data_IF_536423281746
#
_entry.id   IF_536423281746
#
_cell.length_a   1.000
_cell.length_b   1.000
_cell.length_c   1.000
_cell.angle_alpha   90.00
_cell.angle_beta   90.00
_cell.angle_gamma   90.00
#
_symmetry.space_group_name_H-M   'P 1'
#
loop_
_entity.id
_entity.type
_entity.pdbx_description
1 polymer ?
#
# COMPACT_ATOMS: atom_id res chain seq x y z
N UNK A 1 38.53 -25.92 63.22
CA UNK A 1 39.34 -25.92 61.79
C UNK A 1 39.21 -26.32 60.91
N UNK A 2 39.10 -27.77 61.04
CA UNK A 2 38.89 -28.75 59.60
C UNK A 2 37.92 -28.43 59.02
N UNK A 3 36.65 -28.59 59.52
CA UNK A 3 35.51 -28.09 58.65
C UNK A 3 35.61 -26.91 58.33
N UNK A 4 36.26 -25.94 58.74
CA UNK A 4 36.24 -24.51 57.91
C UNK A 4 37.05 -24.38 56.89
N UNK A 5 38.39 -25.34 57.17
CA UNK A 5 39.42 -25.05 55.68
C UNK A 5 38.76 -25.76 54.84
N UNK A 6 37.66 -26.81 54.67
CA UNK A 6 37.28 -27.97 54.10
C UNK A 6 36.16 -26.84 52.99
N UNK A 7 35.29 -26.24 54.15
CA UNK A 7 34.38 -25.15 53.51
C UNK A 7 34.82 -24.50 52.24
N UNK A 8 36.15 -23.86 52.97
CA UNK A 8 36.48 -22.52 52.10
C UNK A 8 37.24 -23.40 50.73
N UNK A 9 38.05 -24.72 50.77
CA UNK A 9 38.45 -25.33 49.70
C UNK A 9 36.83 -25.82 49.06
N UNK A 10 35.76 -26.18 49.55
CA UNK A 10 35.01 -26.93 48.60
C UNK A 10 34.25 -25.23 47.58
N UNK A 11 34.18 -24.33 48.57
CA UNK A 11 34.17 -23.04 47.80
C UNK A 11 34.39 -22.16 46.71
N UNK A 12 35.63 -22.38 46.73
CA UNK A 12 37.06 -21.96 46.00
C UNK A 12 36.76 -22.98 44.70
N UNK A 13 36.09 -24.36 44.96
CA UNK A 13 36.30 -25.31 44.13
C UNK A 13 35.20 -25.25 43.02
N UNK A 14 34.28 -25.07 43.68
CA UNK A 14 32.44 -24.56 43.27
C UNK A 14 32.51 -23.54 41.95
N UNK A 15 33.50 -21.92 42.99
CA UNK A 15 33.86 -20.61 42.16
C UNK A 15 34.58 -21.05 40.71
N UNK A 16 36.17 -22.00 40.70
CA UNK A 16 36.42 -22.42 39.41
C UNK A 16 35.62 -22.55 38.80
N UNK A 17 34.25 -23.91 39.08
CA UNK A 17 33.83 -24.85 38.28
C UNK A 17 33.02 -24.27 37.20
N UNK A 18 32.14 -22.71 37.97
CA UNK A 18 31.42 -22.26 37.81
C UNK A 18 32.03 -21.19 36.71
N UNK A 19 32.77 -20.91 36.70
CA UNK A 19 34.03 -19.69 35.84
C UNK A 19 34.39 -20.51 34.85
N UNK A 20 34.91 -22.02 35.10
CA UNK A 20 34.87 -22.92 34.03
C UNK A 20 33.59 -22.46 33.16
N UNK A 21 32.84 -23.24 33.74
CA UNK A 21 31.28 -23.41 33.40
C UNK A 21 31.05 -22.26 31.87
N UNK A 22 30.92 -20.54 32.65
CA UNK A 22 30.99 -19.80 31.95
C UNK A 22 31.46 -19.50 31.19
N UNK A 23 32.85 -19.75 30.91
CA UNK A 23 33.83 -19.51 29.88
C UNK A 23 33.54 -20.68 29.18
N UNK A 24 33.32 -22.02 29.26
CA UNK A 24 32.60 -22.67 28.00
C UNK A 24 31.91 -22.53 27.59
N UNK A 25 30.90 -21.76 27.98
CA UNK A 25 29.55 -21.71 27.42
C UNK A 25 29.70 -20.58 26.84
N UNK A 26 30.19 -19.11 27.05
CA UNK A 26 30.82 -17.58 26.15
C UNK A 26 31.64 -18.25 24.84
N UNK A 27 31.96 -19.39 25.07
CA UNK A 27 33.10 -19.81 23.73
C UNK A 27 32.12 -20.76 23.14
N UNK A 28 31.36 -21.60 23.19
CA UNK A 28 30.73 -22.17 22.55
C UNK A 28 29.75 -21.03 21.86
N UNK A 29 29.10 -20.37 22.15
CA UNK A 29 28.39 -19.45 21.87
C UNK A 29 28.76 -18.55 21.13
N UNK A 30 30.51 -17.76 21.33
CA UNK A 30 31.32 -17.17 20.62
C UNK A 30 31.55 -17.98 18.90
N UNK A 31 31.77 -19.08 19.30
CA UNK A 31 32.16 -20.07 18.04
C UNK A 31 31.27 -20.61 16.96
N UNK A 32 30.23 -21.11 17.64
CA UNK A 32 28.68 -21.32 17.33
C UNK A 32 28.06 -19.81 16.60
N UNK A 33 27.46 -19.25 17.60
CA UNK A 33 26.57 -18.64 17.45
C UNK A 33 27.29 -17.06 16.22
N UNK A 34 28.51 -16.56 16.53
CA UNK A 34 29.18 -15.68 15.81
C UNK A 34 29.19 -15.85 14.20
N UNK A 35 29.91 -17.14 14.11
CA UNK A 35 29.70 -17.95 12.08
C UNK A 35 28.09 -17.94 11.26
N UNK A 36 27.36 -18.26 12.56
CA UNK A 36 26.04 -18.04 12.26
C UNK A 36 25.55 -16.97 11.55
N UNK A 37 25.92 -16.40 12.71
CA UNK A 37 25.34 -14.52 12.63
C UNK A 37 26.01 -14.34 11.15
N UNK A 38 27.21 -14.49 10.83
CA UNK A 38 27.67 -13.90 9.41
C UNK A 38 27.53 -14.31 8.43
N UNK A 39 27.52 -16.25 8.21
CA UNK A 39 26.86 -16.64 7.03
C UNK A 39 25.16 -16.43 6.91
N UNK A 40 24.74 -16.35 8.07
CA UNK A 40 23.38 -15.96 8.02
C UNK A 40 23.00 -14.62 7.37
N UNK A 41 23.87 -13.66 7.92
CA UNK A 41 23.32 -12.52 7.31
C UNK A 41 23.82 -12.62 5.76
N UNK A 42 25.16 -13.48 5.41
CA UNK A 42 25.52 -13.21 3.98
C UNK A 42 24.46 -14.02 2.90
N UNK A 43 23.81 -15.05 3.69
CA UNK A 43 22.86 -16.04 2.85
C UNK A 43 21.48 -14.77 3.06
N UNK A 44 20.97 -14.40 3.54
CA UNK A 44 19.91 -13.54 3.74
C UNK A 44 20.41 -12.33 2.44
N UNK A 45 21.53 -11.63 2.87
CA UNK A 45 21.75 -10.81 1.71
C UNK A 45 22.37 -11.40 0.40
N UNK A 46 22.27 -12.56 0.03
CA UNK A 46 22.47 -13.41 -1.35
C UNK A 46 21.22 -13.72 -1.32
N UNK A 47 20.47 -13.94 -0.67
CA UNK A 47 19.04 -14.59 -1.09
C UNK A 47 18.00 -13.16 -1.31
N UNK A 48 17.78 -12.02 -0.64
CA UNK A 48 17.75 -10.53 -0.66
C UNK A 48 18.23 -10.33 -2.07
N UNK A 49 19.29 -10.32 -2.51
CA UNK A 49 19.61 -9.91 -4.04
C UNK A 49 19.29 -10.63 -5.09
N UNK A 50 18.96 -11.88 -5.20
CA UNK A 50 18.28 -13.26 -6.08
C UNK A 50 16.98 -13.22 -6.05
N UNK A 51 16.04 -12.63 -5.02
CA UNK A 51 14.81 -12.76 -5.06
C UNK A 51 14.30 -11.04 -5.74
N UNK A 52 14.84 -10.08 -5.19
CA UNK A 52 14.87 -8.63 -5.71
C UNK A 52 14.45 -8.57 -7.43
N UNK A 53 13.43 -7.85 -7.21
CA UNK A 53 13.17 -7.37 -8.81
C UNK A 53 13.50 -5.73 -8.73
N UNK A 54 14.49 -5.61 -9.66
CA UNK A 54 14.80 -4.28 -9.70
C UNK A 54 13.62 -2.83 -9.52
N UNK A 55 13.52 -1.88 -9.13
CA UNK A 55 13.03 -0.55 -9.55
C UNK A 55 12.52 -0.31 -10.97
N UNK A 56 11.40 -0.18 -11.30
CA UNK A 56 11.22 0.59 -12.83
C UNK A 56 12.39 1.70 -12.92
N UNK A 57 12.84 1.26 -14.55
CA UNK A 57 13.34 2.64 -15.08
C UNK A 57 12.96 3.97 -14.78
N UNK A 58 13.59 4.92 -14.46
CA UNK A 58 13.33 6.03 -13.81
C UNK A 58 12.46 6.74 -15.08
N UNK A 59 12.53 7.07 -16.31
CA UNK A 59 11.73 6.90 -17.13
C UNK A 59 10.38 6.86 -16.62
N UNK A 60 10.15 5.83 -17.24
CA UNK A 60 8.32 4.99 -16.42
C UNK A 60 8.08 5.89 -15.51
N UNK A 61 8.79 5.65 -14.17
CA UNK A 61 8.61 6.45 -13.09
C UNK A 61 8.13 8.02 -13.28
N UNK A 62 9.28 8.50 -13.96
CA UNK A 62 9.09 10.22 -14.15
C UNK A 62 7.28 10.25 -14.95
N UNK A 63 7.08 9.32 -16.20
CA UNK A 63 5.98 9.41 -16.76
C UNK A 63 4.46 9.43 -16.33
N UNK A 64 4.84 8.06 -15.48
CA UNK A 64 3.31 7.95 -14.47
C UNK A 64 3.02 8.68 -12.98
N UNK A 65 4.27 9.07 -12.04
CA UNK A 65 4.14 9.88 -11.56
C UNK A 65 4.71 11.48 -11.90
N UNK A 66 5.37 11.97 -12.55
CA UNK A 66 6.00 13.03 -12.92
C UNK A 66 6.55 13.44 -11.91
N UNK A 67 7.32 14.85 -11.69
CA UNK A 67 7.79 15.51 -11.09
C UNK A 67 7.37 15.16 -9.86
N UNK A 68 8.78 15.18 -8.35
CA UNK A 68 7.96 15.03 -7.26
C UNK A 68 7.82 16.51 -6.54
N UNK A 69 6.58 16.27 -5.81
CA UNK A 69 6.12 18.00 -5.29
C UNK A 69 7.14 18.00 -4.55
N UNK A 70 7.81 17.35 -3.35
CA UNK A 70 9.13 18.27 -2.76
C UNK A 70 9.90 18.90 -3.44
N UNK A 71 10.50 18.49 -4.94
CA UNK A 71 11.36 19.31 -5.58
C UNK A 71 11.08 20.48 -6.13
N UNK A 72 9.58 20.89 -6.33
CA UNK A 72 9.07 22.32 -6.96
C UNK A 72 9.52 23.49 -6.68
N UNK A 73 9.75 23.43 -5.47
CA UNK A 73 10.54 25.07 -4.71
C UNK A 73 12.52 24.92 -4.64
N UNK A 74 12.59 24.22 -5.15
CA UNK A 74 14.31 24.29 -5.14
C UNK A 74 14.85 24.53 -5.91
N UNK A 75 14.40 24.36 -7.38
CA UNK A 75 14.70 25.04 -8.61
C UNK A 75 13.92 26.45 -9.29
N UNK A 76 14.41 27.45 -9.07
CA UNK A 76 13.63 28.90 -9.55
C UNK A 76 14.09 28.72 -10.69
N UNK A 77 14.07 27.95 -11.67
CA UNK A 77 13.95 27.67 -13.12
C UNK A 77 12.47 28.13 -13.72
N UNK A 78 12.21 28.52 -14.95
CA UNK A 78 11.10 28.70 -15.73
C UNK A 78 11.13 27.55 -16.03
N UNK A 79 12.09 26.78 -16.91
CA UNK A 79 11.58 25.37 -17.28
C UNK A 79 10.66 24.24 -16.81
N UNK A 80 10.01 24.49 -15.32
CA UNK A 80 9.43 23.65 -14.51
C UNK A 80 7.78 23.43 -15.07
N UNK A 81 7.64 24.82 -15.43
CA UNK A 81 6.22 25.40 -15.43
C UNK A 81 5.32 24.13 -16.47
N UNK A 82 6.29 23.07 -17.49
CA UNK A 82 5.47 22.51 -18.12
C UNK A 82 5.74 21.14 -18.16
N UNK A 83 6.31 20.72 -17.03
CA UNK A 83 6.47 19.19 -16.65
C UNK A 83 5.79 18.40 -15.86
N UNK A 84 4.55 17.17 -15.83
CA UNK A 84 3.06 16.79 -15.19
C UNK A 84 3.87 16.66 -13.27
N UNK A 85 3.19 16.78 -12.39
CA UNK A 85 3.37 16.15 -11.37
C UNK A 85 2.20 15.90 -10.50
N UNK A 86 2.42 14.52 -9.95
CA UNK A 86 0.78 13.89 -9.36
C UNK A 86 0.75 14.85 -8.17
N UNK A 87 -0.21 15.38 -7.90
CA UNK A 87 -0.30 16.45 -6.19
C UNK A 87 -1.56 15.77 -5.95
N UNK A 88 -2.57 15.69 -6.61
CA UNK A 88 -3.78 15.16 -5.78
C UNK A 88 -4.16 14.12 -6.89
N UNK A 89 -4.72 12.74 -6.35
CA UNK A 89 -5.35 11.57 -6.62
C UNK A 89 -6.73 11.45 -6.09
N UNK A 90 -7.90 11.64 -6.77
CA UNK A 90 -9.28 11.10 -6.36
C UNK A 90 -9.51 9.92 -6.04
N UNK A 91 -9.65 9.62 -5.10
CA UNK A 91 -9.61 8.40 -4.27
C UNK A 91 -10.56 8.05 -4.67
N UNK A 92 -10.88 6.64 -4.94
CA UNK A 92 -12.04 5.71 -5.85
C UNK A 92 -12.64 6.97 -7.12
N UNK A 93 -12.23 7.76 -7.45
CA UNK A 93 -13.07 9.02 -8.47
C UNK A 93 -13.63 9.78 -7.36
N UNK A 94 -13.26 9.98 -6.33
CA UNK A 94 -13.90 11.18 -5.41
C UNK A 94 -15.19 10.85 -4.40
N UNK A 95 -15.08 9.91 -3.71
CA UNK A 95 -16.18 8.92 -3.41
C UNK A 95 -17.10 9.54 -2.37
N UNK A 96 -16.87 10.71 -2.08
CA UNK A 96 -17.74 11.74 -0.69
C UNK A 96 -18.50 12.59 -1.99
N UNK A 97 -18.24 12.49 -3.37
CA UNK A 97 -18.90 13.77 -4.12
C UNK A 97 -19.98 13.00 -5.17
N UNK A 98 -19.13 11.96 -5.34
CA UNK A 98 -19.44 11.11 -6.56
C UNK A 98 -19.96 9.18 -5.78
N UNK A 99 -20.59 8.59 -6.60
CA UNK A 99 -20.67 7.09 -6.23
C UNK A 99 -19.27 6.52 -6.31
N UNK A 100 -18.71 5.96 -5.38
CA UNK A 100 -17.07 5.38 -5.62
C UNK A 100 -17.19 4.63 -6.30
N UNK A 101 -15.85 4.46 -7.27
CA UNK A 101 -15.49 3.50 -7.74
C UNK A 101 -16.29 3.71 -9.64
N UNK A 102 -16.77 4.45 -9.69
CA UNK A 102 -17.49 4.50 -10.99
C UNK A 102 -17.46 5.22 -12.24
N UNK A 103 -17.98 5.08 -12.95
CA UNK A 103 -17.38 6.19 -14.89
C UNK A 103 -18.14 7.49 -14.30
N UNK A 104 -19.22 7.59 -13.88
CA UNK A 104 -19.26 9.01 -13.39
C UNK A 104 -18.59 9.52 -12.34
N UNK A 105 -18.12 9.06 -11.64
CA UNK A 105 -16.53 9.32 -10.90
C UNK A 105 -15.65 10.07 -11.54
N UNK A 106 -15.07 8.95 -12.52
CA UNK A 106 -14.22 9.57 -13.54
C UNK A 106 -14.02 10.45 -14.32
N UNK A 107 -15.42 10.36 -14.77
CA UNK A 107 -15.72 11.93 -16.16
C UNK A 107 -15.64 13.42 -15.20
N UNK A 108 -16.46 13.27 -13.94
CA UNK A 108 -16.06 13.95 -13.11
C UNK A 108 -14.98 15.15 -12.58
N UNK A 109 -14.29 13.46 -12.05
CA UNK A 109 -12.90 14.48 -11.32
C UNK A 109 -12.04 15.27 -12.29
N UNK A 110 -11.91 14.73 -13.51
CA UNK A 110 -11.21 15.61 -14.21
C UNK A 110 -11.05 17.12 -14.17
N UNK A 111 -12.89 17.20 -14.24
CA UNK A 111 -13.77 18.80 -14.31
C UNK A 111 -13.30 19.22 -12.73
N UNK A 112 -12.88 18.77 -11.56
CA UNK A 112 -12.45 18.93 -10.48
C UNK A 112 -10.97 19.57 -10.34
N UNK A 113 -9.93 19.41 -11.26
CA UNK A 113 -8.24 19.34 -10.67
C UNK A 113 -7.90 17.94 -11.12
N UNK A 114 -8.73 17.48 -10.64
CA UNK A 114 -7.61 15.63 -9.66
C UNK A 114 -7.21 14.97 -11.59
N UNK A 115 -5.89 15.15 -12.28
CA UNK A 115 -5.34 14.52 -13.33
C UNK A 115 -5.08 13.43 -13.37
N UNK A 116 -5.55 12.77 -11.61
CA UNK A 116 -5.12 11.20 -11.36
C UNK A 116 -5.88 10.67 -10.66
N UNK A 117 -6.63 9.54 -10.44
CA UNK A 117 -7.60 8.68 -10.29
C UNK A 117 -7.40 7.51 -9.31
N UNK A 118 -7.29 6.99 -8.18
CA UNK A 118 -7.34 5.91 -7.73
C UNK A 118 -8.86 5.08 -7.63
N UNK A 119 -8.71 3.85 -8.29
CA UNK A 119 -9.73 2.97 -8.39
C UNK A 119 -9.73 1.27 -7.55
N UNK A 120 -10.49 1.04 -7.11
CA UNK A 120 -10.25 -0.28 -6.44
C UNK A 120 -10.43 -1.94 -7.40
N UNK A 121 -9.75 -2.86 -7.33
CA UNK A 121 -10.58 -3.85 -7.97
C UNK A 121 -10.68 -5.00 -7.35
N UNK A 122 -11.62 -5.82 -8.03
CA UNK A 122 -11.78 -7.39 -7.27
C UNK A 122 -12.12 -8.04 -8.39
N UNK A 123 -12.08 -9.23 -8.37
CA UNK A 123 -12.63 -10.28 -9.47
C UNK A 123 -13.99 -11.33 -8.85
N UNK A 124 -14.54 -10.64 -10.00
CA UNK A 124 -16.56 -11.72 -9.25
C UNK A 124 -16.13 -13.08 -9.48
N UNK A 125 -16.99 -14.19 -9.52
CA UNK A 125 -16.71 -15.99 -9.25
C UNK A 125 -15.77 -16.05 -10.53
N UNK A 126 -17.21 -15.42 -11.64
CA UNK A 126 -16.06 -15.91 -13.22
C UNK A 126 -15.11 -14.74 -13.68
N UNK A 127 -13.95 -14.80 -12.99
CA UNK A 127 -13.15 -13.92 -12.78
C UNK A 127 -13.20 -12.59 -13.65
N UNK A 128 -14.32 -12.33 -14.21
CA UNK A 128 -14.34 -11.02 -14.21
C UNK A 128 -13.79 -9.42 -13.61
N UNK A 129 -12.73 -9.01 -13.77
CA UNK A 129 -12.23 -7.61 -12.68
C UNK A 129 -13.55 -6.47 -13.08
N UNK A 130 -13.79 -6.12 -11.63
CA UNK A 130 -14.72 -5.12 -11.38
C UNK A 130 -14.31 -3.95 -10.44
N UNK A 131 -14.54 -2.87 -10.77
CA UNK A 131 -14.09 -1.93 -10.05
C UNK A 131 -15.15 -2.18 -8.24
N UNK A 132 -14.68 -2.58 -7.54
CA UNK A 132 -15.43 -2.42 -6.24
C UNK A 132 -14.30 -2.41 -4.74
N UNK A 133 -14.28 -1.67 -3.90
CA UNK A 133 -13.53 -1.51 -3.13
C UNK A 133 -13.76 -2.73 -1.97
N UNK A 134 -15.26 -3.24 -1.42
CA UNK A 134 -14.91 -3.92 -0.59
C UNK A 134 -15.31 -5.62 -0.80
N UNK A 135 -15.49 -6.56 0.25
CA UNK A 135 -15.36 -7.96 -0.60
C UNK A 135 -16.89 -8.43 -0.60
N UNK A 136 -17.81 -7.28 -0.22
CA UNK A 136 -19.00 -7.95 0.04
C UNK A 136 -19.69 -6.66 -0.54
N UNK A 137 -21.06 -6.72 -0.56
CA UNK A 137 -21.74 -6.12 -1.48
C UNK A 137 -22.65 -4.59 -0.69
N UNK A 138 -23.22 -5.20 0.82
CA UNK A 138 -23.64 -4.84 1.29
C UNK A 138 -24.12 -2.86 1.43
N UNK A 139 -22.80 -2.23 1.50
CA UNK A 139 -22.61 -1.21 2.13
C UNK A 139 -23.35 0.03 0.52
N UNK A 140 -22.88 -0.63 -0.31
CA UNK A 140 -22.89 0.28 -1.49
C UNK A 140 -24.42 -0.28 -2.20
N UNK A 141 -24.97 -1.23 -2.11
CA UNK A 141 -25.91 -2.18 -3.08
C UNK A 141 -27.40 -1.85 -1.81
N UNK A 142 -26.89 -2.12 -1.00
CA UNK A 142 -28.18 -2.52 0.45
C UNK A 142 -28.57 -3.88 0.36
N UNK A 143 -27.96 -4.92 -1.07
CA UNK A 143 -27.97 -6.40 -1.21
C UNK A 143 -27.00 -6.62 -0.32
N UNK A 144 -27.52 -8.17 -0.04
CA UNK A 144 -26.28 -9.07 0.63
C UNK A 144 -25.72 -10.38 -0.50
N UNK A 145 -23.69 -10.10 -0.34
CA UNK A 145 -23.53 -11.45 -1.29
C UNK A 145 -22.24 -10.33 -1.09
N UNK A 146 -21.24 -11.68 -1.57
CA UNK A 146 -19.85 -11.64 -1.62
C UNK A 146 -19.60 -11.35 -3.07
N UNK A 147 -18.63 -10.59 -3.17
CA UNK A 147 -18.02 -10.51 -4.80
C UNK A 147 -17.38 -11.39 -5.19
N UNK A 148 -16.99 -12.09 -4.42
CA UNK A 148 -15.68 -13.44 -5.09
C UNK A 148 -16.73 -14.94 -4.98
N UNK A 149 -18.43 -14.75 -4.97
CA UNK A 149 -19.13 -15.63 -4.87
C UNK A 149 -20.36 -15.25 -6.09
N UNK A 150 -20.06 -14.20 -6.56
CA UNK A 150 -21.45 -13.59 -7.71
C UNK A 150 -20.67 -13.71 -8.66
N UNK A 151 -21.23 -13.39 -10.22
CA UNK A 151 -20.78 -13.60 -11.41
C UNK A 151 -21.21 -12.25 -11.81
N UNK A 152 -20.67 -12.05 -13.23
CA UNK A 152 -20.91 -10.32 -13.83
C UNK A 152 -22.24 -10.25 -13.63
N UNK A 153 -22.88 -10.75 -14.32
CA UNK A 153 -24.12 -10.92 -14.71
C UNK A 153 -25.24 -10.75 -13.52
N UNK A 154 -24.94 -11.70 -12.36
CA UNK A 154 -25.64 -11.47 -11.03
C UNK A 154 -25.40 -9.66 -10.37
N UNK A 155 -24.35 -9.03 -10.94
CA UNK A 155 -23.44 -8.01 -10.49
C UNK A 155 -23.77 -6.60 -11.19
N UNK A 156 -24.02 -6.60 -12.34
CA UNK A 156 -24.02 -5.80 -13.58
C UNK A 156 -24.99 -4.73 -13.24
N UNK A 157 -26.28 -5.09 -12.96
CA UNK A 157 -27.46 -4.73 -13.16
C UNK A 157 -27.61 -3.83 -11.40
N UNK A 158 -26.75 -4.43 -10.59
CA UNK A 158 -26.82 -3.18 -9.11
C UNK A 158 -26.39 -2.12 -8.85
N UNK A 159 -27.19 -1.06 -8.37
CA UNK A 159 -27.36 0.01 -8.33
C UNK A 159 -25.95 0.44 -6.93
N UNK A 160 -24.90 1.36 -6.94
CA UNK A 160 -24.11 1.76 -6.31
C UNK A 160 -24.15 3.04 -5.50
N UNK A 161 -25.49 3.26 -6.09
CA UNK A 161 -25.69 5.17 -5.59
C UNK A 161 -27.03 4.62 -4.23
N UNK A 162 -27.03 3.33 -3.70
CA UNK A 162 -28.29 2.55 -3.28
C UNK A 162 -28.10 3.85 -1.59
N UNK A 163 -27.01 3.45 -0.93
CA UNK A 163 -26.89 4.22 0.76
C UNK A 163 -25.55 5.45 0.21
N UNK A 164 -25.66 5.99 -0.92
CA UNK A 164 -24.32 7.22 -1.00
C UNK A 164 -25.34 8.26 -0.25
N UNK A 165 -24.34 9.27 0.57
CA UNK A 165 -24.72 10.13 1.43
C UNK A 165 -26.01 11.15 0.49
N UNK A 166 -25.31 11.58 -0.94
CA UNK A 166 -26.14 12.34 -1.75
C UNK A 166 -26.66 11.76 -2.78
N UNK A 167 -27.11 10.46 -2.66
CA UNK A 167 -28.52 9.67 -3.51
C UNK A 167 -29.27 10.46 -4.46
N UNK A 168 -30.13 11.53 -3.71
CA UNK A 168 -30.93 12.23 -4.60
C UNK A 168 -30.11 13.36 -5.73
N UNK A 169 -29.16 13.31 -5.69
CA UNK A 169 -28.18 13.88 -6.76
C UNK A 169 -28.00 13.07 -7.95
N UNK A 170 -28.16 12.26 -7.73
CA UNK A 170 -28.07 10.27 -8.57
C UNK A 170 -29.07 9.19 -8.89
N UNK A 171 -30.18 10.08 -9.01
CA UNK A 171 -31.63 9.63 -9.37
C UNK A 171 -31.90 8.37 -10.41
N UNK A 172 -30.58 8.69 -11.25
CA UNK A 172 -30.83 7.53 -12.34
C UNK A 172 -30.27 6.14 -11.97
N UNK A 173 -29.12 6.45 -10.77
CA UNK A 173 -28.04 4.84 -10.23
C UNK A 173 -27.25 5.50 -11.01
N UNK A 174 -26.09 4.52 -10.63
CA UNK A 174 -24.95 4.15 -11.47
C UNK A 174 -24.66 2.83 -11.41
N UNK A 175 -24.09 1.99 -12.18
CA UNK A 175 -24.16 0.60 -11.89
C UNK A 175 -21.99 0.15 -12.25
N UNK A 176 -22.29 -0.91 -11.02
CA UNK A 176 -20.79 -1.55 -11.55
C UNK A 176 -19.93 -1.34 -12.42
N UNK A 177 -18.58 -1.05 -12.57
CA UNK A 177 -18.18 -0.73 -14.09
C UNK A 177 -17.39 -1.69 -13.73
N UNK A 178 -16.99 -2.17 -15.02
CA UNK A 178 -15.56 -3.66 -15.70
C UNK A 178 -14.50 -2.58 -15.47
N UNK A 179 -13.45 -2.97 -15.04
CA UNK A 179 -12.15 -2.44 -15.20
C UNK A 179 -11.85 -1.99 -16.65
N UNK A 180 -11.65 -2.49 -17.14
CA UNK A 180 -11.45 -2.23 -18.81
C UNK A 180 -12.38 -1.06 -19.09
N UNK A 181 -13.41 -0.56 -18.86
CA UNK A 181 -14.55 1.03 -19.17
C UNK A 181 -13.73 1.77 -18.48
N UNK A 182 -13.32 1.56 -17.03
CA UNK A 182 -12.74 2.53 -16.39
C UNK A 182 -11.25 2.99 -17.23
N UNK A 183 -10.82 2.07 -17.65
CA UNK A 183 -9.54 2.28 -18.29
C UNK A 183 -9.18 2.83 -19.35
N UNK A 184 -10.51 2.87 -20.09
CA UNK A 184 -10.83 3.43 -21.47
C UNK A 184 -11.39 4.93 -21.26
N UNK A 185 -12.06 5.05 -20.38
CA UNK A 185 -12.74 6.32 -19.78
C UNK A 185 -11.25 6.98 -19.37
N UNK A 186 -10.53 6.73 -18.53
CA UNK A 186 -9.67 7.40 -17.70
C UNK A 186 -8.20 7.55 -19.05
N UNK A 187 -8.01 6.87 -20.02
CA UNK A 187 -7.32 6.82 -20.58
C UNK A 187 -7.32 7.81 -21.54
N UNK A 188 -8.86 7.88 -22.58
CA UNK A 188 -9.65 8.70 -23.20
C UNK A 188 -9.56 10.45 -22.81
N UNK A 189 -9.61 10.59 -21.25
CA UNK A 189 -9.48 11.67 -20.76
C UNK A 189 -8.29 11.92 -19.96
N UNK A 190 -7.11 11.53 -20.55
CA UNK A 190 -5.90 11.54 -20.18
C UNK A 190 -5.47 11.66 -18.61
N UNK A 191 -6.10 11.40 -17.95
CA UNK A 191 -5.75 11.22 -16.48
C UNK A 191 -5.07 10.04 -16.17
N UNK A 192 -4.39 9.63 -15.21
CA UNK A 192 -3.64 8.82 -14.47
C UNK A 192 -4.12 8.07 -13.54
N UNK A 193 -3.88 6.51 -13.43
CA UNK A 193 -4.76 6.05 -12.63
C UNK A 193 -4.12 5.16 -11.84
N UNK A 194 -4.39 5.16 -10.44
CA UNK A 194 -3.56 4.22 -9.70
C UNK A 194 -4.46 2.64 -9.47
N UNK A 195 -4.26 1.96 -10.15
CA UNK A 195 -4.63 0.36 -9.78
C UNK A 195 -5.01 -0.14 -8.83
N UNK A 196 -5.56 -0.07 -7.64
CA UNK A 196 -5.67 -0.60 -6.14
C UNK A 196 -5.99 -2.24 -6.51
N UNK A 197 -5.22 -2.88 -6.26
CA UNK A 197 -5.88 -4.91 -6.25
C UNK A 197 -5.92 -4.72 -4.65
N UNK A 198 -7.70 -5.38 -4.54
CA UNK A 198 -7.96 -5.87 -3.28
C UNK A 198 -8.28 -7.13 -3.20
N UNK A 199 -7.70 -7.86 -4.26
CA UNK A 199 -7.77 -9.54 -4.50
C UNK A 199 -6.45 -10.00 -3.57
N UNK A 200 -6.93 -11.18 -3.27
CA UNK A 200 -5.54 -12.32 -3.34
C UNK A 200 -5.59 -13.56 -4.42
N UNK A 201 -6.74 -13.90 -4.89
CA UNK A 201 -6.30 -14.44 -5.77
C UNK A 201 -5.45 -14.18 -7.23
N UNK A 202 -4.65 -15.20 -7.19
CA UNK A 202 -3.64 -15.05 -8.19
C UNK A 202 -4.23 -14.57 -9.89
N UNK A 203 -4.79 -15.18 -10.07
CA UNK A 203 -5.80 -14.88 -11.65
C UNK A 203 -5.25 -13.35 -11.53
N UNK A 204 -5.60 -12.20 -11.23
CA UNK A 204 -5.49 -11.14 -11.22
C UNK A 204 -4.32 -10.46 -11.73
N UNK A 205 -3.01 -11.41 -11.11
CA UNK A 205 -1.63 -11.01 -11.50
C UNK A 205 -1.98 -11.22 -13.25
N UNK A 206 -2.81 -12.61 -13.73
CA UNK A 206 -2.25 -12.37 -15.46
C UNK A 206 -3.44 -11.27 -16.01
N UNK A 207 -4.41 -11.06 -15.70
CA UNK A 207 -5.30 -10.34 -15.97
C UNK A 207 -4.52 -8.63 -15.79
N UNK A 208 -3.73 -7.96 -14.98
CA UNK A 208 -3.60 -6.75 -15.01
C UNK A 208 -2.28 -6.81 -16.40
N UNK A 209 -1.53 -8.11 -16.06
CA UNK A 209 0.08 -8.13 -17.28
C UNK A 209 -1.23 -7.81 -18.83
N UNK A 210 -2.28 -8.79 -18.58
CA UNK A 210 -2.90 -8.64 -20.44
C UNK A 210 -3.39 -7.06 -19.97
N UNK A 211 -3.98 -6.20 -19.21
CA UNK A 211 -4.49 -4.93 -19.32
C UNK A 211 -3.22 -4.14 -19.80
N UNK A 212 -2.38 -3.99 -19.43
CA UNK A 212 -0.92 -3.35 -19.83
C UNK A 212 -0.45 -3.75 -21.11
N UNK A 213 -0.77 -4.67 -21.65
CA UNK A 213 -0.36 -5.22 -22.91
C UNK A 213 -1.74 -4.78 -23.59
N UNK A 214 -2.61 -4.83 -23.36
CA UNK A 214 -3.90 -4.62 -24.36
C UNK A 214 -3.83 -2.84 -24.01
N UNK A 215 -3.26 -2.24 -23.65
CA UNK A 215 -3.49 -0.57 -23.16
C UNK A 215 -1.92 -0.59 -22.85
N UNK A 216 -1.04 -0.54 -24.22
CA UNK A 216 0.18 0.06 -23.22
C UNK A 216 0.56 2.12 -23.29
N UNK A 217 -0.62 2.43 -23.14
CA UNK A 217 0.02 3.77 -22.80
C UNK A 217 -0.42 3.46 -21.23
N UNK A 218 -1.19 2.26 -20.23
CA UNK A 218 -0.44 2.46 -19.01
C UNK A 218 0.83 2.38 -18.25
N UNK A 219 1.85 2.55 -19.64
CA UNK A 219 3.01 2.16 -19.36
C UNK A 219 3.61 3.64 -18.41
N UNK A 220 2.74 4.74 -19.21
CA UNK A 220 2.97 6.10 -18.49
C UNK A 220 2.20 6.97 -17.89
N UNK A 221 0.88 6.17 -17.92
CA UNK A 221 -0.46 6.75 -16.76
C UNK A 221 -0.58 5.69 -15.57
N UNK A 222 -0.37 4.47 -15.68
CA UNK A 222 -1.01 3.87 -14.63
C UNK A 222 0.27 3.19 -13.58
N UNK A 223 -0.45 3.31 -12.22
CA UNK A 223 0.39 3.02 -11.30
C UNK A 223 -0.50 1.81 -10.92
N UNK A 224 0.54 0.48 -10.48
CA UNK A 224 -0.39 -0.34 -9.85
C UNK A 224 0.04 -0.42 -8.13
N UNK A 225 -1.01 -1.01 -7.33
CA UNK A 225 -0.79 -0.45 -6.08
C UNK A 225 -1.58 -1.89 -5.20
N UNK A 226 -1.39 -2.25 -3.97
CA UNK A 226 -2.03 -3.23 -3.51
C UNK A 226 -1.48 -3.41 -1.88
N UNK A 227 -2.22 -3.66 -0.54
CA UNK A 227 -1.79 -4.20 0.73
C UNK A 227 -1.16 -5.38 0.74
N UNK A 228 -1.12 -6.10 -0.46
CA UNK A 228 -0.72 -7.44 -0.47
C UNK A 228 0.75 -7.40 -1.47
N UNK A 229 1.90 -7.59 -0.83
CA UNK A 229 3.05 -7.20 -1.59
C UNK A 229 3.35 -8.77 -2.40
N UNK A 230 3.23 -9.85 -2.26
CA UNK A 230 3.09 -10.84 -3.18
C UNK A 230 2.62 -10.61 -4.39
N UNK A 231 1.17 -9.75 -4.76
CA UNK A 231 0.65 -9.76 -6.04
C UNK A 231 1.61 -8.59 -6.64
N UNK A 232 2.00 -7.64 -6.32
CA UNK A 232 2.80 -6.81 -6.33
C UNK A 232 4.18 -7.32 -6.99
N UNK A 233 5.00 -8.17 -6.27
CA UNK A 233 5.95 -9.02 -6.52
C UNK A 233 5.98 -10.18 -7.78
N UNK A 234 4.09 -10.32 -7.86
CA UNK A 234 4.70 -11.58 -8.90
C UNK A 234 4.28 -10.33 -10.45
N UNK A 235 3.45 -9.42 -10.17
CA UNK A 235 3.53 -8.34 -11.47
C UNK A 235 4.83 -8.19 -11.90
N UNK A 236 5.61 -7.43 -10.75
CA UNK A 236 6.75 -6.73 -11.20
C UNK A 236 7.52 -7.85 -11.52
N UNK A 237 7.59 -8.99 -11.34
CA UNK A 237 8.30 -10.12 -11.37
C UNK A 237 7.99 -10.61 -13.07
N UNK A 238 7.01 -10.61 -13.35
CA UNK A 238 6.55 -10.81 -14.80
C UNK A 238 6.67 -9.49 -15.74
N UNK A 239 6.84 -8.20 -15.18
CA UNK A 239 6.42 -6.91 -16.05
C UNK A 239 7.35 -5.95 -15.12
N UNK A 240 8.67 -5.80 -15.02
CA UNK A 240 9.80 -5.09 -14.45
C UNK A 240 9.39 -3.70 -14.69
N UNK A 241 8.33 -3.22 -15.49
CA UNK A 241 8.34 -1.74 -16.32
C UNK A 241 7.51 -1.16 -15.66
N UNK A 242 6.43 -1.72 -14.83
CA UNK A 242 5.21 -1.61 -14.00
C UNK A 242 5.70 -0.60 -12.89
N UNK A 243 5.00 0.84 -13.00
CA UNK A 243 4.98 1.46 -12.00
C UNK A 243 4.40 0.79 -10.83
N UNK A 244 4.35 0.85 -9.71
CA UNK A 244 4.04 0.30 -8.59
C UNK A 244 4.25 1.21 -7.07
N UNK A 245 2.74 0.64 -5.80
CA UNK A 245 3.23 1.14 -4.75
C UNK A 245 2.81 -0.05 -3.73
N UNK A 246 3.09 0.23 -2.76
CA UNK A 246 3.06 -0.41 -1.44
C UNK A 246 1.80 0.21 -0.52
N UNK A 247 0.62 0.12 -0.16
CA UNK A 247 -0.21 0.54 0.54
C UNK A 247 -0.10 -0.23 2.06
N UNK A 248 -0.17 1.07 3.16
CA UNK A 248 0.54 0.61 4.79
C UNK A 248 -0.71 1.60 5.25
N UNK A 249 -1.20 0.94 6.30
CA UNK A 249 -1.93 1.21 7.70
C UNK A 249 -1.95 0.74 8.88
N UNK A 250 -1.52 1.14 9.90
CA UNK A 250 -1.51 1.01 11.08
C UNK A 250 -2.66 -0.41 11.68
N UNK A 251 -2.65 -1.81 12.16
CA UNK A 251 -3.31 -2.74 12.59
C UNK A 251 -3.67 -3.31 11.48
N UNK A 252 -3.27 -3.18 10.12
CA UNK A 252 -3.63 -3.74 8.47
C UNK A 252 -4.28 -5.38 9.24
N UNK A 253 -3.25 -5.95 10.02
CA UNK A 253 -3.42 -7.19 10.17
C UNK A 253 -4.33 -7.80 11.06
N UNK A 254 -4.39 -6.67 12.20
CA UNK A 254 -5.27 -7.04 13.28
C UNK A 254 -6.75 -6.91 13.19
N UNK A 255 -7.13 -5.63 12.57
CA UNK A 255 -8.22 -4.68 12.54
C UNK A 255 -9.15 -4.35 11.59
N UNK A 256 -10.61 -4.59 11.41
CA UNK A 256 -11.40 -4.20 10.73
C UNK A 256 -10.58 -3.11 9.86
N UNK A 257 -11.05 -1.95 10.48
CA UNK A 257 -10.74 -0.70 9.62
C UNK A 257 -9.54 0.20 10.73
N UNK A 258 -9.40 1.35 10.64
CA UNK A 258 -8.31 2.07 11.16
C UNK A 258 -8.91 3.77 11.14
N UNK A 259 -8.77 4.45 12.28
CA UNK A 259 -9.51 5.60 12.32
C UNK A 259 -8.57 6.20 13.74
N UNK A 260 -7.40 7.38 12.98
CA UNK A 260 -6.66 7.96 14.91
C UNK A 260 -7.07 7.85 15.72
N UNK A 261 -8.34 8.66 15.22
CA UNK A 261 -9.15 10.00 16.45
C UNK A 261 -10.59 8.56 17.27
N UNK A 262 -10.30 7.71 17.31
CA UNK A 262 -11.37 6.48 17.75
C UNK A 262 -10.55 5.57 17.76
N UNK A 263 -11.30 4.48 19.39
CA UNK A 263 -10.90 3.34 19.46
C UNK A 263 -10.21 2.46 18.98
N UNK A 264 -9.46 1.32 18.69
CA UNK A 264 -9.20 0.81 17.99
C UNK A 264 -10.44 0.04 17.53
N UNK A 265 -10.62 -0.11 16.32
CA UNK A 265 -12.09 -0.86 15.56
C UNK A 265 -12.16 -2.24 15.97
N UNK A 266 -13.17 -2.92 15.56
CA UNK A 266 -13.34 -4.03 15.46
C UNK A 266 -12.17 -5.20 15.71
N UNK A 267 -11.67 -6.36 16.07
CA UNK A 267 -10.79 -7.30 16.05
C UNK A 267 -11.25 -8.03 14.59
N UNK A 268 -9.87 -8.07 13.56
CA UNK A 268 -10.26 -9.19 12.49
C UNK A 268 -10.82 -10.38 13.00
N UNK A 269 -10.30 -10.90 14.13
CA UNK A 269 -9.95 -12.31 14.27
C UNK A 269 -11.29 -12.01 16.14
N UNK A 270 -11.80 -13.34 15.94
CA UNK A 270 -12.77 -13.45 17.06
C UNK A 270 -11.54 -14.53 18.22
N UNK A 271 -11.58 -15.39 17.43
CA UNK A 271 -10.13 -16.45 18.15
C UNK A 271 -8.74 -16.01 18.49
N UNK A 272 -8.70 -15.91 19.99
CA UNK A 272 -7.44 -14.39 20.78
C UNK A 272 -6.50 -15.59 20.07
N UNK A 273 -5.90 -16.66 20.14
CA UNK A 273 -4.80 -17.04 19.58
C UNK A 273 -4.47 -16.19 18.09
N UNK A 274 -5.81 -16.75 17.30
CA UNK A 274 -5.29 -15.44 15.78
C UNK A 274 -5.28 -14.35 15.39
N UNK A 275 -6.01 -13.83 16.72
CA UNK A 275 -5.85 -12.06 16.91
C UNK A 275 -4.28 -11.95 17.33
N UNK A 276 -3.82 -12.65 18.66
CA UNK A 276 -2.29 -12.40 18.77
C UNK A 276 -1.35 -12.89 17.33
N UNK A 277 -1.52 -13.94 17.01
CA UNK A 277 -0.53 -13.93 15.98
C UNK A 277 -0.67 -12.77 14.86
N UNK A 278 -1.88 -11.79 14.71
CA UNK A 278 -2.13 -10.55 13.62
C UNK A 278 -1.69 -9.64 14.18
N UNK A 279 -1.54 -9.47 15.55
CA UNK A 279 -0.65 -8.82 16.29
C UNK A 279 0.76 -8.72 16.14
N UNK A 280 1.49 -9.79 16.25
CA UNK A 280 2.68 -10.63 16.09
C UNK A 280 2.90 -9.91 14.75
N UNK A 281 2.57 -10.27 13.67
CA UNK A 281 2.72 -10.54 12.53
C UNK A 281 2.60 -8.32 11.55
N UNK A 282 1.57 -7.91 12.46
CA UNK A 282 1.50 -6.44 12.13
C UNK A 282 3.29 -5.97 12.55
N UNK A 283 3.25 -6.48 13.77
CA UNK A 283 5.27 -5.54 14.14
C UNK A 283 6.48 -6.11 13.25
N UNK A 284 6.24 -7.19 13.26
CA UNK A 284 6.80 -8.18 12.04
C UNK A 284 6.89 -7.73 11.06
N UNK A 285 5.90 -7.39 10.28
CA UNK A 285 5.49 -6.33 8.87
C UNK A 285 6.14 -4.91 8.55
N UNK A 286 5.82 -4.37 9.66
CA UNK A 286 6.26 -3.04 9.37
C UNK A 286 7.67 -3.29 9.66
N UNK A 287 8.39 -3.80 10.58
CA UNK A 287 9.71 -3.96 10.44
C UNK A 287 10.56 -4.41 9.03
N UNK A 288 10.03 -5.42 9.02
CA UNK A 288 10.15 -6.11 7.54
C UNK A 288 9.78 -4.98 6.01
N UNK A 289 8.73 -4.58 6.22
CA UNK A 289 8.49 -3.07 5.34
C UNK A 289 9.21 -2.42 5.00
N UNK A 290 10.02 -2.04 5.67
CA UNK A 290 10.76 -0.69 5.60
C UNK A 290 12.42 -0.53 5.36
N UNK A 291 12.60 -2.22 5.09
CA UNK A 291 14.24 -2.93 5.46
C UNK A 291 14.11 -4.02 4.27
N UNK A 292 12.84 -4.61 4.22
CA UNK A 292 13.50 -5.50 2.92
C UNK A 292 12.09 -5.48 2.00
N UNK A 293 11.16 -5.53 2.12
CA UNK A 293 9.67 -5.42 1.34
C UNK A 293 9.95 -5.04 0.21
N UNK A 294 10.05 -3.64 0.39
CA UNK A 294 10.45 -2.59 -0.64
C UNK A 294 11.25 -2.78 -1.46
N UNK A 295 12.08 -3.22 -0.77
CA UNK A 295 13.77 -3.55 -1.31
C UNK A 295 13.50 -4.45 -2.43
N UNK A 296 13.09 -5.36 -1.79
CA UNK A 296 12.59 -7.33 -2.77
C UNK A 296 11.79 -6.74 -3.85
N UNK A 297 10.78 -5.81 -3.44
CA UNK A 297 9.66 -5.52 -4.77
C UNK A 297 9.95 -4.67 -5.41
N UNK A 298 10.92 -3.55 -5.23
CA UNK A 298 11.53 -2.85 -5.60
C UNK A 298 10.07 -1.73 -6.61
N UNK A 299 9.40 -0.95 -5.31
CA UNK A 299 8.11 -0.34 -5.52
C UNK A 299 8.75 1.20 -5.82
N UNK A 300 7.71 2.00 -6.53
CA UNK A 300 8.32 3.45 -6.85
C UNK A 300 7.79 4.53 -6.17
N UNK A 301 6.45 3.92 -5.04
CA UNK A 301 5.64 4.49 -4.44
C UNK A 301 5.16 4.21 -2.96
N UNK A 302 5.19 4.52 -2.17
CA UNK A 302 4.25 4.08 -0.74
C UNK A 302 2.85 5.09 -0.78
N UNK A 303 2.04 4.44 -0.27
CA UNK A 303 1.09 5.07 -0.02
C UNK A 303 0.78 4.75 1.42
N UNK A 304 0.08 5.92 2.45
CA UNK A 304 0.82 5.69 3.55
C UNK A 304 -1.18 6.05 4.26
N UNK A 305 -1.39 5.50 5.63
CA UNK A 305 -1.92 5.95 5.95
C UNK A 305 -2.02 7.61 6.64
N UNK A 306 -2.83 8.58 6.49
CA UNK A 306 -2.09 10.09 6.65
C UNK A 306 -1.61 10.19 8.04
N UNK A 307 -2.68 9.19 9.64
CA UNK A 307 -1.97 9.47 10.71
C UNK A 307 -0.48 9.19 10.83
N UNK A 308 0.23 8.19 10.19
CA UNK A 308 1.31 8.11 10.19
C UNK A 308 2.66 8.81 9.51
N UNK A 309 2.35 9.52 8.58
CA UNK A 309 2.67 10.60 7.70
C UNK A 309 3.13 11.70 8.77
N UNK A 310 4.56 11.79 8.60
CA UNK A 310 5.42 12.81 9.27
C UNK A 310 6.82 13.60 8.49
N UNK A 311 7.41 14.33 8.42
CA UNK A 311 8.62 14.40 7.96
C UNK A 311 9.72 13.84 8.04
N UNK A 312 10.08 12.79 9.14
CA UNK A 312 10.41 11.62 9.44
C UNK A 312 10.43 10.89 8.15
N UNK A 313 9.00 10.66 8.71
CA UNK A 313 8.83 9.38 7.70
C UNK A 313 9.47 9.63 6.09
N UNK A 314 8.78 11.16 5.52
CA UNK A 314 8.75 11.35 4.08
C UNK A 314 10.51 11.12 3.98
N UNK A 315 11.47 11.59 4.45
CA UNK A 315 13.01 11.93 4.35
C UNK A 315 12.99 10.40 4.42
N UNK A 316 12.69 9.25 5.12
CA UNK A 316 13.29 8.51 5.16
C UNK A 316 13.28 7.73 3.82
N UNK A 317 11.62 7.94 3.42
CA UNK A 317 11.52 7.19 1.95
C UNK A 317 11.82 7.92 0.82
N UNK A 318 11.82 9.04 1.16
CA UNK A 318 12.63 9.84 -0.22
C UNK A 318 13.87 9.21 -0.14
N UNK A 319 14.60 9.35 0.67
CA UNK A 319 16.17 8.12 0.81
C UNK A 319 16.38 7.20 0.01
N UNK A 320 15.59 6.82 -0.27
CA UNK A 320 15.43 5.11 -0.37
C UNK A 320 14.64 4.95 -2.25
N UNK A 321 14.67 6.28 -2.94
CA UNK A 321 13.86 6.34 -4.07
C UNK A 321 12.62 6.11 -4.18
N UNK A 322 12.15 6.61 -2.43
CA UNK A 322 10.10 5.26 -2.82
C UNK A 322 9.42 7.15 -2.46
N UNK A 323 8.86 7.08 -3.26
CA UNK A 323 7.71 8.78 -3.53
C UNK A 323 6.83 8.21 -1.94
N UNK A 324 6.41 9.17 -1.03
CA UNK A 324 5.59 8.95 -0.03
C UNK A 324 4.03 9.76 -0.98
N UNK A 325 2.94 8.76 -0.51
CA UNK A 325 1.56 9.51 -0.89
C UNK A 325 0.76 9.25 0.27
N UNK A 326 -0.28 9.93 0.50
CA UNK A 326 -1.01 9.22 1.92
C UNK A 326 -2.68 9.65 1.12
N UNK A 327 -3.27 9.04 2.08
CA UNK A 327 -4.80 8.65 2.00
C UNK A 327 -5.10 8.25 3.99
N UNK A 328 -6.54 8.65 3.63
CA UNK A 328 -7.12 9.68 3.09
C UNK A 328 -7.34 10.91 3.58
N UNK A 329 -7.38 11.99 2.86
CA UNK A 329 -7.31 13.31 2.96
C UNK A 329 -8.14 13.81 2.58
N UNK A 330 -9.51 13.88 3.37
CA UNK A 330 -10.72 14.55 3.30
C UNK A 330 -10.99 16.06 3.62
N UNK A 331 -10.26 16.73 4.87
CA UNK A 331 -10.61 17.80 5.38
C UNK A 331 -9.94 19.00 4.76
N UNK A 332 -9.94 20.24 4.25
CA UNK A 332 -9.26 21.65 4.04
C UNK A 332 -7.94 21.93 4.55
N UNK A 333 -7.94 21.52 6.00
CA UNK A 333 -6.88 21.71 6.75
C UNK A 333 -5.95 20.44 6.57
N UNK A 334 -6.15 19.30 6.17
CA UNK A 334 -5.66 18.04 6.18
C UNK A 334 -4.92 18.26 5.02
N UNK A 335 -5.51 18.56 3.73
CA UNK A 335 -5.41 19.15 2.19
C UNK A 335 -4.26 20.25 2.19
N UNK A 336 -4.30 20.96 3.20
CA UNK A 336 -3.32 22.36 2.72
C UNK A 336 -1.98 22.18 3.49
N UNK A 337 -2.14 21.03 4.60
CA UNK A 337 -1.09 20.46 5.64
C UNK A 337 -0.22 19.75 4.54
N UNK A 338 -1.13 18.85 3.34
CA UNK A 338 0.36 17.25 2.93
C UNK A 338 0.52 18.16 1.78
N UNK A 339 -0.38 18.92 1.09
CA UNK A 339 0.32 19.90 -0.02
C UNK A 339 1.16 20.79 -0.19
N UNK A 340 0.89 21.49 1.03
CA UNK A 340 1.53 22.82 0.95
C UNK A 340 2.92 22.81 1.78
N UNK A 341 3.10 22.15 3.13
CA UNK A 341 3.76 21.83 4.39
C UNK A 341 4.42 20.61 3.49
N UNK A 342 4.01 19.59 3.60
CA UNK A 342 4.72 18.15 3.28
C UNK A 342 5.47 17.81 1.51
N UNK A 343 4.12 18.70 1.06
CA UNK A 343 4.47 18.38 -0.42
C UNK A 343 4.54 17.15 -0.80
N UNK A 344 3.98 16.39 -0.36
CA UNK A 344 3.56 14.80 -1.26
C UNK A 344 2.36 15.29 -1.82
N UNK A 345 1.65 13.94 -2.28
CA UNK A 345 0.75 13.71 -3.21
C UNK A 345 -0.27 13.02 -2.67
N UNK A 346 -1.30 13.31 -2.02
CA UNK A 346 -3.00 12.97 -1.25
C UNK A 346 -3.62 12.36 -2.03
N UNK A 347 -4.50 11.34 -1.56
CA UNK A 347 -5.47 10.72 -2.09
C UNK A 347 -6.58 11.27 -1.38
N UNK A 348 -7.77 11.87 -1.76
CA UNK A 348 -8.96 12.46 -1.70
C UNK A 348 -10.28 11.71 -2.41
N UNK A 349 -11.39 12.06 -0.90
CA UNK A 349 -12.84 11.94 -1.38
C UNK A 349 -14.00 12.69 -1.93
N UNK A 350 -13.00 14.17 -1.51
CA UNK A 350 -13.57 15.76 -1.58
C UNK A 350 -13.39 16.01 -2.71
N UNK A 351 -13.23 16.66 -3.43
CA UNK A 351 -13.29 17.35 -4.48
C UNK A 351 -13.29 18.72 -4.71
N UNK A 352 -14.17 19.37 -3.66
CA UNK A 352 -14.35 20.78 -4.25
C UNK A 352 -12.95 21.99 -3.96
N UNK A 353 -11.81 21.46 -3.57
CA UNK A 353 -11.00 22.60 -3.38
C UNK A 353 -9.39 22.45 -4.36
N UNK A 354 -9.53 21.31 -5.33
CA UNK A 354 -8.56 20.97 -5.88
C UNK A 354 -8.27 21.41 -7.19
N UNK A 355 -8.95 22.56 -8.12
CA UNK A 355 -8.08 23.39 -8.29
C UNK A 355 -7.38 24.58 -8.22
N UNK A 356 -7.33 24.86 -7.17
CA UNK A 356 -6.96 26.04 -6.50
C UNK A 356 -5.46 25.76 -5.70
N UNK A 357 -5.25 24.27 -5.50
CA UNK A 357 -4.09 23.51 -4.80
C UNK A 357 -3.35 23.35 -5.42
#
# INVERSE_FOLDING_TARGET
MHRIIELILNSALLWIFLQVLLSVLITVLYEFCIPWIVWGSLIIVIALRLTRVSPPPMKFVQEVLGVNPLLLNKDNSEKHKEQYCMRVVAHRGGGLDYPENSLLAFRNSKGKGCNAIELDIRLTKDNIPILFHDPTIERLTGQTGTVSEMTWEELRELDITYNHPLRDKFSDGERIALLEDALQECLNSEQRIIIDIKEARMDIVQIILDMYKKYPKLFERGLVSSFNPIIIYMIRKKEPRIVSSLAWRPYYFSRVSYTGLVAPSAARFHNPFKHLAACVLEILYEWLLSRFVYYIIGISAIILHKDIVNPRVIEQWYDRDVRVMTWPVNRPSEKTHFSRLFKITYLTDTLHLEKDM
#
